data_IF_050501645672
#
_entry.id   IF_050501645672
#
_cell.length_a   1.000
_cell.length_b   1.000
_cell.length_c   1.000
_cell.angle_alpha   90.00
_cell.angle_beta   90.00
_cell.angle_gamma   90.00
#
_symmetry.space_group_name_H-M   'P 1'
#
loop_
_entity.id
_entity.type
_entity.pdbx_description
1 polymer ?
#
# COMPACT_ATOMS: atom_id res chain seq x y z
N UNK A 1 -0.15 9.50 -3.51
CA UNK A 1 1.79 9.44 -3.49
C UNK A 1 2.50 10.25 -4.18
N UNK A 2 3.63 10.89 -3.68
CA UNK A 2 4.59 11.60 -3.94
C UNK A 2 5.48 11.03 -4.98
N UNK A 3 4.53 10.79 -6.04
CA UNK A 3 5.58 9.92 -7.18
C UNK A 3 6.98 11.08 -7.85
N UNK A 4 6.44 12.63 -7.40
CA UNK A 4 7.44 13.15 -7.85
C UNK A 4 8.59 13.71 -7.61
N UNK A 5 8.79 12.83 -6.36
CA UNK A 5 10.19 12.77 -5.79
C UNK A 5 11.41 11.46 -5.83
N UNK A 6 10.43 10.33 -6.37
CA UNK A 6 10.97 9.18 -7.04
C UNK A 6 11.13 8.64 -7.87
N UNK A 7 13.05 8.81 -8.50
CA UNK A 7 13.57 8.55 -9.87
C UNK A 7 12.97 7.89 -10.81
N UNK A 8 12.17 8.46 -11.99
CA UNK A 8 11.36 7.40 -12.98
C UNK A 8 12.18 5.99 -13.05
N UNK A 9 13.19 5.79 -12.88
CA UNK A 9 13.79 3.97 -13.22
C UNK A 9 13.35 3.25 -12.14
N UNK A 10 13.09 3.91 -11.10
CA UNK A 10 12.09 3.26 -9.64
C UNK A 10 11.02 2.73 -9.86
N UNK A 11 10.55 3.61 -10.59
CA UNK A 11 9.35 3.34 -10.10
C UNK A 11 8.86 3.00 -11.70
N UNK A 12 9.32 2.74 -12.34
CA UNK A 12 9.46 1.61 -13.73
C UNK A 12 9.83 0.38 -13.62
N UNK A 13 11.08 -0.23 -12.57
CA UNK A 13 11.46 -1.36 -12.18
C UNK A 13 11.47 -1.92 -10.96
N UNK A 14 9.69 -2.23 -10.28
CA UNK A 14 8.77 -2.66 -9.18
C UNK A 14 9.81 -3.88 -8.92
N UNK A 15 10.33 -4.21 -7.75
CA UNK A 15 11.41 -4.93 -6.78
C UNK A 15 10.26 -5.80 -6.25
N UNK A 16 9.07 -5.90 -6.35
CA UNK A 16 8.20 -6.50 -5.37
C UNK A 16 7.09 -7.43 -6.44
N UNK A 17 7.11 -8.90 -5.97
CA UNK A 17 6.44 -9.82 -6.37
C UNK A 17 5.38 -9.69 -7.23
N UNK A 18 4.31 -8.54 -6.51
CA UNK A 18 3.16 -8.11 -7.56
C UNK A 18 3.64 -7.57 -9.20
N UNK A 19 4.41 -7.33 -9.13
CA UNK A 19 5.45 -6.53 -10.70
C UNK A 19 4.81 -5.04 -10.78
N UNK A 20 4.52 -4.39 -10.17
CA UNK A 20 4.08 -3.08 -9.71
C UNK A 20 4.26 -2.03 -8.73
N UNK A 21 4.22 -0.71 -8.57
CA UNK A 21 3.70 -0.25 -7.50
C UNK A 21 2.18 -0.01 -6.48
N UNK A 22 1.74 0.19 -5.77
CA UNK A 22 0.31 0.53 -5.55
C UNK A 22 -0.29 1.51 -5.71
N UNK A 23 -1.56 1.80 -6.70
CA UNK A 23 -2.28 2.90 -6.47
C UNK A 23 -2.75 3.92 -5.19
N UNK A 24 -2.40 5.18 -5.09
CA UNK A 24 -3.28 5.93 -3.70
C UNK A 24 -3.88 5.22 -3.14
N UNK A 25 -5.15 5.04 -4.17
CA UNK A 25 -6.71 3.98 -3.57
C UNK A 25 -6.43 2.82 -3.49
N UNK A 26 -5.74 2.35 -3.73
CA UNK A 26 -5.62 0.98 -3.23
C UNK A 26 -5.30 1.06 -1.71
N UNK A 27 -4.34 1.97 -1.49
CA UNK A 27 -4.05 2.04 0.09
C UNK A 27 -5.20 2.77 0.92
N UNK A 28 -5.67 3.84 -0.06
CA UNK A 28 -6.93 4.21 0.82
C UNK A 28 -7.75 3.58 0.75
N UNK A 29 -8.27 2.54 0.36
CA UNK A 29 -9.41 1.78 0.80
C UNK A 29 -8.74 1.00 1.82
N UNK A 30 -7.74 0.37 1.97
CA UNK A 30 -7.38 -0.63 3.38
C UNK A 30 -7.38 0.70 4.59
N UNK A 31 -7.12 2.04 4.03
CA UNK A 31 -7.15 2.85 5.65
C UNK A 31 -8.77 2.85 5.74
N UNK A 32 -9.36 3.02 4.83
CA UNK A 32 -10.65 3.58 5.02
C UNK A 32 -11.82 1.94 5.45
N UNK A 33 -11.48 1.01 5.00
CA UNK A 33 -12.01 -0.17 6.15
C UNK A 33 -11.28 -0.37 7.40
N UNK A 34 -10.58 -0.02 7.78
CA UNK A 34 -9.43 -0.07 9.38
C UNK A 34 -10.12 1.11 10.35
N UNK A 35 -10.85 2.33 9.68
CA UNK A 35 -11.85 3.36 10.04
C UNK A 35 -12.56 2.81 10.18
N UNK A 36 -13.54 2.01 9.86
CA UNK A 36 -14.53 2.26 9.58
C UNK A 36 -15.13 0.82 10.22
N UNK A 37 -16.47 1.39 10.58
CA UNK A 37 -17.44 0.46 11.38
C UNK A 37 -17.11 -1.22 11.09
N UNK A 38 -16.49 -1.63 10.08
CA UNK A 38 -16.62 -3.00 9.74
C UNK A 38 -15.18 -3.43 10.65
N UNK A 39 -14.51 -2.81 10.92
CA UNK A 39 -12.97 -3.24 11.37
C UNK A 39 -13.87 -3.09 13.20
N UNK A 40 -14.22 -4.27 13.81
CA UNK A 40 -15.03 -4.39 14.67
C UNK A 40 -13.88 -5.01 15.88
N UNK A 41 -12.55 -5.25 15.63
CA UNK A 41 -11.74 -6.25 16.75
C UNK A 41 -10.25 -6.08 16.22
N UNK A 42 -9.62 -5.43 15.04
CA UNK A 42 -8.21 -5.14 14.69
C UNK A 42 -7.52 -4.24 15.23
N UNK A 43 -7.09 -4.26 16.54
CA UNK A 43 -6.18 -3.08 16.96
C UNK A 43 -4.22 -3.78 17.38
N UNK A 44 -3.48 -2.28 17.34
CA UNK A 44 -2.17 -2.58 17.57
C UNK A 44 -1.41 -4.11 16.30
N UNK A 45 -2.12 -4.27 15.67
CA UNK A 45 -2.07 -4.91 14.59
C UNK A 45 -1.27 -4.27 13.47
N UNK A 46 0.26 -4.31 12.36
CA UNK A 46 0.62 -3.89 11.48
C UNK A 46 0.05 -4.80 10.10
N UNK A 47 -0.48 -3.44 9.14
CA UNK A 47 -1.09 -4.02 8.16
C UNK A 47 0.09 -3.74 6.95
N UNK A 48 0.80 -4.73 6.40
CA UNK A 48 1.55 -4.97 5.26
C UNK A 48 1.25 -4.48 4.01
N UNK A 49 0.88 -3.44 3.60
CA UNK A 49 0.81 -3.11 1.87
C UNK A 49 1.53 -2.32 1.06
N UNK A 50 2.72 -3.58 0.90
CA UNK A 50 3.79 -3.81 0.19
C UNK A 50 3.87 -4.74 -1.15
N UNK A 51 2.97 -5.32 -1.75
CA UNK A 51 3.50 -5.77 -3.33
C UNK A 51 3.48 -6.79 -2.93
N UNK A 52 3.61 -7.72 -1.63
CA UNK A 52 4.19 -9.03 -1.66
C UNK A 52 5.81 -9.23 -1.15
N UNK A 53 6.37 -8.27 -0.94
CA UNK A 53 7.92 -7.89 -0.57
C UNK A 53 7.82 -8.74 1.26
N UNK A 54 8.80 -9.56 1.28
CA UNK A 54 8.93 -9.92 3.06
C UNK A 54 9.37 -8.76 3.77
#
# INVERSE_FOLDING_TARGET
MVVTRVPAEIVRNPRNPIGRYADPEELAEVINFLCSEQNTYMSGGIVPVKGGTA
#
